data_IF_297106013349
#
_entry.id   IF_297106013349
#
_cell.length_a   1.000
_cell.length_b   1.000
_cell.length_c   1.000
_cell.angle_alpha   90.00
_cell.angle_beta   90.00
_cell.angle_gamma   90.00
#
_symmetry.space_group_name_H-M   'P 1'
#
loop_
_entity.id
_entity.type
_entity.pdbx_description
1 polymer ?
#
# COMPACT_ATOMS: atom_id res chain seq x y z
N UNK A 1 14.17 8.56 -3.84
CA UNK A 1 13.29 7.63 -4.86
C UNK A 1 13.12 6.74 -4.10
N UNK A 2 11.98 6.14 -4.42
CA UNK A 2 11.80 4.24 -4.13
C UNK A 2 12.03 4.08 -5.52
N UNK A 3 13.17 2.88 -4.68
CA UNK A 3 13.91 2.28 -5.60
C UNK A 3 13.24 1.35 -6.55
N UNK A 4 13.87 0.50 -7.88
CA UNK A 4 14.12 -0.09 -8.77
C UNK A 4 13.14 -1.58 -8.60
N UNK A 5 13.18 -1.69 -7.20
CA UNK A 5 13.20 -3.19 -6.75
C UNK A 5 11.20 -3.16 -6.58
N UNK A 6 10.94 -2.31 -6.07
CA UNK A 6 9.44 -1.88 -6.21
C UNK A 6 8.25 -2.23 -7.43
N UNK A 7 9.00 -1.46 -8.70
CA UNK A 7 8.53 -1.61 -9.64
C UNK A 7 9.03 -3.33 -10.41
N UNK A 8 10.01 -3.90 -10.09
CA UNK A 8 10.46 -5.69 -10.26
C UNK A 8 9.48 -6.37 -9.50
N UNK A 9 9.07 -6.47 -8.57
CA UNK A 9 7.94 -6.96 -8.00
C UNK A 9 6.77 -7.02 -8.40
N UNK A 10 5.85 -5.44 -8.82
CA UNK A 10 4.99 -5.59 -9.31
C UNK A 10 4.83 -6.00 -10.71
N UNK A 11 5.53 -6.10 -11.58
CA UNK A 11 5.75 -6.47 -12.79
C UNK A 11 5.69 -7.94 -12.97
N UNK A 12 6.26 -8.59 -11.92
CA UNK A 12 6.33 -10.09 -11.89
C UNK A 12 5.38 -10.65 -11.36
N UNK A 13 4.65 -9.80 -10.40
CA UNK A 13 3.15 -10.50 -9.93
C UNK A 13 1.82 -9.93 -10.95
N UNK A 14 2.33 -9.38 -12.42
CA UNK A 14 1.50 -8.64 -13.28
C UNK A 14 1.30 -10.09 -14.47
N UNK A 15 3.12 -10.80 -14.13
CA UNK A 15 3.22 -11.94 -14.87
C UNK A 15 2.77 -13.06 -14.69
N UNK A 16 2.37 -13.29 -13.15
CA UNK A 16 1.79 -13.99 -12.53
C UNK A 16 0.52 -14.28 -12.21
N UNK A 17 0.00 -13.15 -13.59
CA UNK A 17 -1.73 -13.50 -13.47
C UNK A 17 -2.10 -12.68 -11.87
N UNK A 18 -1.61 -11.95 -10.85
CA UNK A 18 -1.90 -11.01 -9.92
C UNK A 18 -2.79 -10.11 -10.39
N UNK A 19 -4.02 -9.37 -10.27
CA UNK A 19 -4.96 -8.66 -10.67
C UNK A 19 -4.08 -6.82 -9.74
N UNK A 20 -4.03 -7.42 -8.40
CA UNK A 20 -4.20 -6.21 -7.49
C UNK A 20 -3.06 -6.15 -6.03
N UNK A 21 -2.35 -5.84 -6.11
CA UNK A 21 -1.73 -6.04 -4.85
C UNK A 21 -2.30 -4.27 -3.23
N UNK A 22 -2.26 -5.51 -2.27
CA UNK A 22 -3.08 -4.78 -0.78
C UNK A 22 -2.04 -4.84 -0.05
N UNK A 23 -1.37 -3.46 0.18
CA UNK A 23 -0.96 -3.23 1.44
C UNK A 23 -1.72 -2.67 2.62
N UNK A 24 -0.54 -2.37 4.15
CA UNK A 24 -1.58 -2.05 5.18
C UNK A 24 -0.60 -1.23 6.19
N UNK A 25 -0.70 -0.14 6.07
CA UNK A 25 0.12 0.71 7.61
C UNK A 25 -1.15 1.30 8.54
N UNK A 26 -0.68 2.36 9.51
CA UNK A 26 -1.17 3.00 10.53
C UNK A 26 -1.26 4.64 10.24
N UNK A 27 -2.10 4.71 10.96
CA UNK A 27 -2.32 6.69 10.77
C UNK A 27 -1.31 6.90 11.42
N UNK A 28 -0.43 6.35 12.36
CA UNK A 28 1.29 6.64 12.69
C UNK A 28 2.28 6.18 12.09
N UNK A 29 2.42 6.13 10.64
CA UNK A 29 3.28 5.90 10.43
C UNK A 29 2.94 6.78 8.48
N UNK A 30 3.49 8.01 8.44
CA UNK A 30 3.10 9.27 7.44
C UNK A 30 4.64 8.83 6.58
N UNK A 31 5.27 8.26 7.12
CA UNK A 31 6.44 7.39 6.17
C UNK A 31 5.79 6.77 4.89
N UNK A 32 5.55 5.69 5.46
CA UNK A 32 4.44 4.21 4.51
C UNK A 32 3.17 5.10 3.81
N UNK A 33 2.91 5.91 4.54
CA UNK A 33 1.64 6.58 3.67
C UNK A 33 1.97 7.32 2.50
N UNK A 34 3.24 8.56 2.76
CA UNK A 34 3.49 8.50 1.22
C UNK A 34 4.27 7.96 0.12
N UNK A 35 5.48 7.11 0.96
CA UNK A 35 5.70 6.49 0.15
C UNK A 35 4.72 5.23 -0.89
N UNK A 36 3.52 4.82 -0.28
CA UNK A 36 2.81 4.32 -0.77
C UNK A 36 1.76 4.95 -1.62
N UNK A 37 1.67 6.20 -1.32
CA UNK A 37 1.22 7.33 -2.77
C UNK A 37 2.13 7.30 -3.95
N UNK A 38 3.21 7.59 -3.35
CA UNK A 38 4.63 8.16 -4.69
C UNK A 38 4.55 6.39 -5.44
N UNK A 39 4.60 5.37 -4.95
CA UNK A 39 4.42 4.27 -5.68
C UNK A 39 2.79 4.09 -6.23
N UNK A 40 1.85 4.72 -6.37
CA UNK A 40 0.47 4.59 -7.23
C UNK A 40 -0.46 3.92 -6.45
N UNK A 41 -0.06 3.33 -4.89
CA UNK A 41 -1.31 2.96 -4.35
C UNK A 41 -2.45 3.78 -3.86
N UNK A 42 -3.87 3.36 -3.76
CA UNK A 42 -4.68 4.17 -3.47
C UNK A 42 -5.44 3.66 -1.94
N UNK A 43 -5.75 4.43 -1.03
CA UNK A 43 -6.74 4.08 0.05
C UNK A 43 -8.01 3.66 -0.29
N UNK A 44 -7.44 2.09 0.30
CA UNK A 44 -9.07 1.10 -0.41
C UNK A 44 -9.85 0.83 1.22
N UNK A 45 -9.49 1.17 2.21
CA UNK A 45 -10.20 0.71 3.09
C UNK A 45 -9.33 1.51 4.52
N UNK A 46 -10.32 2.58 5.75
CA UNK A 46 -9.32 2.68 6.90
C UNK A 46 -10.32 2.61 8.28
N UNK A 47 -9.51 1.46 8.91
CA UNK A 47 -10.28 1.08 9.87
C UNK A 47 -9.91 1.70 11.07
N UNK A 48 -10.80 2.78 11.90
CA UNK A 48 -10.53 3.39 13.03
C UNK A 48 -10.48 2.70 14.51
N UNK A 49 -9.09 3.33 15.08
CA UNK A 49 -9.04 2.91 16.09
C UNK A 49 -8.92 1.50 16.72
N UNK A 50 -8.39 0.60 15.00
CA UNK A 50 -8.18 -0.53 15.19
C UNK A 50 -7.22 -1.48 15.70
N UNK A 51 -6.43 -0.31 16.01
CA UNK A 51 -4.93 -0.65 16.70
C UNK A 51 -4.93 -0.68 18.08
N UNK A 52 -5.70 0.46 18.84
CA UNK A 52 -5.85 1.27 19.96
C UNK A 52 -6.57 2.56 19.54
N UNK A 53 -6.77 3.19 20.66
CA UNK A 53 -7.20 4.90 20.56
C UNK A 53 -6.13 5.41 19.58
N UNK A 54 -6.56 6.43 19.18
CA UNK A 54 -5.97 7.03 18.45
C UNK A 54 -4.99 6.46 16.71
N UNK A 55 -5.29 5.41 17.19
CA UNK A 55 -4.25 4.48 15.90
C UNK A 55 -5.56 3.64 14.85
N UNK A 56 -5.42 4.47 13.61
CA UNK A 56 -6.18 3.72 12.47
C UNK A 56 -5.05 2.60 11.43
N UNK A 57 -5.77 1.33 11.45
CA UNK A 57 -5.53 0.97 10.25
C UNK A 57 -5.76 1.42 8.67
N UNK A 58 -4.99 1.27 7.63
CA UNK A 58 -5.22 2.07 6.67
C UNK A 58 -5.18 1.20 5.54
N UNK A 59 -5.51 0.25 4.70
CA UNK A 59 -5.28 -0.43 3.51
C UNK A 59 -4.97 0.34 2.19
N UNK A 60 -4.21 0.16 1.74
CA UNK A 60 -3.93 0.44 0.44
C UNK A 60 -3.73 -0.47 -0.82
N UNK A 61 -4.47 0.08 -1.91
CA UNK A 61 -4.86 -0.86 -3.12
C UNK A 61 -4.03 -0.56 -4.09
N UNK A 62 -2.96 -1.35 -5.27
CA UNK A 62 -2.52 -0.92 -6.36
C UNK A 62 -3.15 -2.29 -7.69
N UNK A 63 -3.53 -1.61 -8.71
CA UNK A 63 -3.64 -2.36 -10.01
C UNK A 63 -2.51 -2.58 -10.57
N UNK A 64 -2.29 -3.86 -10.80
CA UNK A 64 -1.47 -4.61 -11.69
C UNK A 64 -1.43 -4.65 -13.16
N UNK A 65 -2.69 -4.27 -13.28
CA UNK A 65 -3.69 -4.48 -14.81
C UNK A 65 -2.14 -2.71 -15.46
#
# INVERSE_FOLDING_TARGET
>A
MPGCWTRALAKKLGRDGMIHVNVTTWSTNPGAYRMYQQLGYVVSKTLKDHRGPGVDTIYFRKSLK
#
